data_IF_440270464946
#
_entry.id   IF_440270464946
#
_cell.length_a   1.000
_cell.length_b   1.000
_cell.length_c   1.000
_cell.angle_alpha   90.00
_cell.angle_beta   90.00
_cell.angle_gamma   90.00
#
_symmetry.space_group_name_H-M   'P 1'
#
loop_
_entity.id
_entity.type
_entity.pdbx_description
1 polymer ?
#
# COMPACT_ATOMS: atom_id res chain seq x y z
N UNK A 1 -15.71 20.25 -55.05
CA UNK A 1 -14.62 19.51 -54.33
C UNK A 1 -13.83 20.18 -53.53
N UNK A 2 -13.93 21.15 -52.72
CA UNK A 2 -12.95 22.50 -52.10
C UNK A 2 -13.63 22.90 -50.84
N UNK A 3 -14.42 21.87 -50.26
CA UNK A 3 -15.45 21.78 -49.22
C UNK A 3 -15.09 20.82 -48.05
N UNK A 4 -14.62 19.65 -48.77
CA UNK A 4 -14.02 18.80 -47.99
C UNK A 4 -12.38 19.33 -46.74
N UNK A 5 -11.82 20.13 -47.74
CA UNK A 5 -10.34 20.70 -47.71
C UNK A 5 -10.73 21.33 -46.20
N UNK A 6 -11.70 22.68 -46.34
CA UNK A 6 -11.88 23.48 -45.26
C UNK A 6 -12.15 22.60 -44.10
N UNK A 7 -12.83 21.45 -44.15
CA UNK A 7 -13.25 21.00 -42.87
C UNK A 7 -12.35 20.24 -42.14
N UNK A 8 -11.34 19.76 -42.87
CA UNK A 8 -9.95 18.84 -42.36
C UNK A 8 -9.24 19.87 -41.99
N UNK A 9 -9.37 21.31 -42.57
CA UNK A 9 -8.09 22.55 -41.68
C UNK A 9 -8.88 23.25 -40.44
N UNK A 10 -10.13 23.17 -40.86
CA UNK A 10 -11.03 23.55 -38.85
C UNK A 10 -10.56 22.56 -38.32
N UNK A 11 -10.51 20.95 -38.58
CA UNK A 11 -10.32 20.24 -37.76
C UNK A 11 -9.03 20.02 -37.18
N UNK A 12 -7.99 20.18 -37.97
CA UNK A 12 -6.62 20.84 -37.58
C UNK A 12 -6.21 21.43 -37.05
N UNK A 13 -6.63 23.00 -36.92
CA UNK A 13 -6.85 23.98 -36.16
C UNK A 13 -7.37 24.19 -34.74
N UNK A 14 -8.24 22.95 -34.65
CA UNK A 14 -8.86 22.97 -33.08
C UNK A 14 -8.09 21.63 -32.30
N UNK A 15 -7.28 20.53 -33.43
CA UNK A 15 -6.60 19.79 -32.49
C UNK A 15 -5.25 20.67 -32.16
N UNK A 16 -4.42 21.86 -32.84
CA UNK A 16 -3.83 22.54 -32.55
C UNK A 16 -3.46 23.83 -31.32
N UNK A 17 -4.95 24.19 -31.39
CA UNK A 17 -5.32 24.91 -30.30
C UNK A 17 -5.60 24.09 -29.05
N UNK A 18 -5.79 23.04 -29.11
CA UNK A 18 -5.95 21.63 -27.96
C UNK A 18 -4.48 21.60 -27.02
N UNK A 19 -3.46 21.34 -27.75
CA UNK A 19 -2.13 21.53 -27.70
C UNK A 19 -1.50 22.68 -27.36
N UNK A 20 -1.62 24.06 -27.80
CA UNK A 20 -1.36 25.41 -27.64
C UNK A 20 -2.45 25.93 -26.20
N UNK A 21 -3.70 25.29 -25.63
CA UNK A 21 -4.05 25.36 -24.54
C UNK A 21 -3.76 24.82 -23.23
N UNK A 22 -2.50 24.05 -23.24
CA UNK A 22 -1.93 23.32 -21.78
C UNK A 22 -2.79 22.16 -21.45
N UNK A 23 -3.54 21.91 -21.92
CA UNK A 23 -3.91 20.79 -21.12
C UNK A 23 -4.78 19.26 -22.43
N UNK A 24 -3.64 18.09 -21.96
CA UNK A 24 -3.81 18.16 -20.39
C UNK A 24 -2.91 16.98 -20.55
N UNK A 25 -1.45 17.23 -20.65
CA UNK A 25 -0.36 15.95 -20.18
C UNK A 25 0.18 15.98 -18.76
N UNK A 26 -0.51 16.74 -17.98
CA UNK A 26 -0.44 16.88 -16.64
C UNK A 26 -0.91 16.24 -15.48
N UNK A 27 -2.31 15.37 -16.40
CA UNK A 27 -3.18 14.33 -15.56
C UNK A 27 -2.59 13.32 -15.17
N UNK A 28 -1.18 12.33 -15.42
CA UNK A 28 -0.89 11.42 -15.63
C UNK A 28 -0.09 11.49 -14.06
N UNK A 29 0.35 12.31 -13.83
CA UNK A 29 1.76 12.16 -12.55
C UNK A 29 1.23 12.07 -11.24
N UNK A 30 0.06 12.63 -11.07
CA UNK A 30 -0.51 13.13 -9.61
C UNK A 30 -1.71 12.10 -9.13
N UNK A 31 -2.74 11.77 -10.15
CA UNK A 31 -3.57 10.62 -10.16
C UNK A 31 -2.52 9.03 -9.50
N UNK A 32 -1.57 8.63 -10.11
CA UNK A 32 -1.19 7.45 -10.00
C UNK A 32 -0.10 7.66 -8.73
N UNK A 33 0.21 8.55 -8.24
CA UNK A 33 0.34 8.72 -6.79
C UNK A 33 -0.27 8.89 -5.56
N UNK A 34 -1.37 9.02 -5.85
CA UNK A 34 -2.95 9.13 -4.99
C UNK A 34 -3.28 7.83 -4.87
N UNK A 35 -3.55 6.87 -5.99
CA UNK A 35 -4.01 5.28 -6.00
C UNK A 35 -2.91 5.13 -5.40
N UNK A 36 -1.24 4.31 -5.18
CA UNK A 36 -0.26 4.23 -4.73
C UNK A 36 -0.76 4.04 -3.52
N UNK A 37 -0.27 5.57 -3.13
CA UNK A 37 -0.72 5.93 -1.18
C UNK A 37 -1.68 5.15 -0.38
N UNK A 38 -3.02 5.02 -1.52
CA UNK A 38 -3.83 4.04 -1.11
C UNK A 38 -3.60 2.54 -0.88
N UNK A 39 -3.20 2.39 -1.44
CA UNK A 39 -2.58 0.95 -1.79
C UNK A 39 -1.69 0.68 -0.33
N UNK A 40 -0.41 1.47 -0.24
CA UNK A 40 0.23 1.13 0.72
C UNK A 40 -0.45 1.58 1.73
N UNK A 41 -1.25 1.89 2.44
CA UNK A 41 -2.25 2.08 3.40
C UNK A 41 -2.85 1.13 3.66
N UNK A 42 -3.59 0.91 2.75
CA UNK A 42 -4.11 -0.77 2.47
C UNK A 42 -3.54 -1.73 2.79
N UNK A 43 -2.18 -2.13 2.28
CA UNK A 43 -1.43 -3.14 2.97
C UNK A 43 -1.18 -2.95 4.09
N UNK A 44 -0.93 -1.99 4.81
CA UNK A 44 -0.36 -1.67 6.42
C UNK A 44 -1.59 -2.24 7.15
N UNK A 45 -2.53 -1.56 7.26
CA UNK A 45 -3.50 -1.52 7.48
C UNK A 45 -3.94 -3.71 7.75
N UNK A 46 -3.75 -4.01 6.32
CA UNK A 46 -4.16 -5.57 6.57
C UNK A 46 -3.04 -6.38 7.00
N UNK A 47 -1.77 -6.09 7.11
CA UNK A 47 -0.17 -6.46 7.64
C UNK A 47 -0.47 -6.28 9.44
N UNK A 48 -1.07 -5.16 9.54
CA UNK A 48 -1.72 -5.09 11.18
C UNK A 48 -2.65 -5.78 11.46
N UNK A 49 -3.69 -6.28 10.79
CA UNK A 49 -4.60 -7.08 11.24
C UNK A 49 -4.08 -8.74 11.12
N UNK A 50 -3.49 -9.11 10.31
CA UNK A 50 -2.89 -10.67 9.90
C UNK A 50 -1.62 -10.66 10.84
N UNK A 51 -0.94 -9.23 11.46
CA UNK A 51 0.00 -9.41 12.98
C UNK A 51 -0.81 -9.82 13.90
N UNK A 52 -2.03 -9.39 14.28
CA UNK A 52 -3.16 -9.35 14.93
C UNK A 52 -3.61 -10.66 14.92
N UNK A 53 -3.98 -11.09 14.15
CA UNK A 53 -4.45 -12.68 14.11
C UNK A 53 -3.44 -13.57 14.39
N UNK A 54 -2.25 -14.01 13.96
CA UNK A 54 -1.20 -14.45 14.45
C UNK A 54 -1.19 -14.31 16.14
N UNK A 55 -1.05 -13.45 16.64
CA UNK A 55 -0.68 -13.11 17.72
C UNK A 55 -1.85 -13.68 18.73
N UNK A 56 -3.44 -14.04 18.18
CA UNK A 56 -4.54 -14.39 18.75
C UNK A 56 -4.39 -15.64 18.43
N UNK A 57 -3.72 -16.19 17.45
CA UNK A 57 -3.76 -17.96 17.27
C UNK A 57 -2.73 -18.36 17.82
N UNK A 58 -1.30 -17.77 18.17
CA UNK A 58 -0.56 -18.07 19.60
C UNK A 58 -1.19 -18.54 20.72
N UNK A 59 -1.86 -16.98 21.34
CA UNK A 59 -2.52 -17.43 22.47
C UNK A 59 -3.69 -18.95 22.66
N UNK A 60 -4.39 -18.54 21.28
CA UNK A 60 -5.72 -19.96 21.26
C UNK A 60 -4.65 -21.63 21.34
N UNK A 61 -3.47 -21.98 20.47
CA UNK A 61 -2.77 -22.75 20.37
C UNK A 61 -2.35 -23.02 21.80
N UNK A 62 -1.61 -21.66 23.03
CA UNK A 62 -1.05 -21.91 24.03
C UNK A 62 -2.46 -22.63 25.28
N UNK A 63 -3.46 -21.72 24.94
CA UNK A 63 -4.25 -22.12 25.84
C UNK A 63 -4.99 -23.43 25.73
N UNK A 64 -5.27 -24.18 24.47
CA UNK A 64 -5.20 -25.31 23.69
C UNK A 64 -4.26 -26.23 24.63
N UNK A 65 -3.31 -26.23 24.35
CA UNK A 65 -1.83 -27.10 24.78
C UNK A 65 -2.27 -27.45 26.94
N UNK A 66 -2.41 -25.89 27.11
CA UNK A 66 -2.69 -25.85 28.76
C UNK A 66 -3.87 -26.75 29.43
N UNK A 67 -5.15 -26.83 28.36
CA UNK A 67 -5.64 -27.12 28.14
C UNK A 67 -5.93 -29.05 28.69
N UNK A 68 -4.78 -29.30 27.78
CA UNK A 68 -4.57 -30.97 27.82
C UNK A 68 -5.33 -31.38 26.20
N UNK A 69 -5.04 -30.47 25.22
CA UNK A 69 -5.67 -31.19 24.27
C UNK A 69 -5.51 -31.92 23.31
N UNK A 70 -5.23 -33.13 22.82
CA UNK A 70 -3.62 -33.83 22.40
C UNK A 70 -3.97 -33.85 20.84
N UNK A 71 -4.30 -32.95 20.42
CA UNK A 71 -4.21 -32.68 19.00
C UNK A 71 -3.25 -31.14 19.26
N UNK A 72 -2.93 -30.70 19.62
CA UNK A 72 -1.65 -29.54 19.69
C UNK A 72 -0.81 -30.26 20.75
N UNK A 73 0.63 -30.05 19.92
CA UNK A 73 2.16 -30.52 20.41
C UNK A 73 2.90 -29.17 21.23
N UNK A 74 3.62 -29.58 21.77
CA UNK A 74 4.50 -28.51 22.73
C UNK A 74 5.28 -27.90 21.41
N UNK A 75 5.80 -28.72 19.71
CA UNK A 75 6.54 -27.84 18.99
C UNK A 75 6.01 -26.63 18.29
N UNK A 76 4.24 -27.06 18.16
CA UNK A 76 3.22 -26.01 17.77
C UNK A 76 2.92 -25.03 18.60
N UNK A 77 2.84 -24.56 19.23
CA UNK A 77 3.07 -23.39 20.66
C UNK A 77 4.28 -22.72 19.98
N UNK A 78 5.08 -23.32 20.26
CA UNK A 78 6.86 -22.31 20.48
C UNK A 78 7.06 -22.06 18.65
N UNK A 79 6.30 -22.73 17.98
CA UNK A 79 6.22 -22.27 16.21
C UNK A 79 5.65 -21.33 16.18
N UNK A 80 4.08 -21.42 16.71
CA UNK A 80 2.96 -20.66 16.36
C UNK A 80 3.76 -19.01 17.55
N UNK A 81 4.35 -19.37 18.61
CA UNK A 81 4.61 -17.72 19.63
C UNK A 81 5.77 -17.81 18.98
N UNK A 82 7.02 -18.49 18.33
CA UNK A 82 7.86 -17.60 17.32
C UNK A 82 7.64 -16.96 16.33
N UNK A 83 6.98 -17.29 15.55
CA UNK A 83 6.13 -16.90 14.25
C UNK A 83 5.21 -15.49 14.80
N UNK A 84 4.50 -15.34 15.37
CA UNK A 84 4.32 -14.52 15.87
C UNK A 84 4.50 -13.14 16.56
N UNK A 85 5.79 -13.50 17.04
CA UNK A 85 6.86 -12.67 17.82
C UNK A 85 7.70 -12.23 16.44
N UNK A 86 8.00 -13.00 15.63
CA UNK A 86 8.62 -12.21 14.36
C UNK A 86 8.34 -11.62 13.54
N UNK A 87 7.37 -11.64 13.35
CA UNK A 87 5.86 -11.05 12.62
C UNK A 87 5.85 -9.29 13.41
N UNK A 88 5.36 -9.28 14.70
CA UNK A 88 5.56 -8.28 15.23
C UNK A 88 6.74 -7.59 15.39
N UNK A 89 7.28 -8.08 15.65
CA UNK A 89 9.07 -7.36 15.12
C UNK A 89 9.10 -6.93 14.09
N UNK A 90 9.16 -8.14 12.97
CA UNK A 90 8.93 -7.27 11.31
C UNK A 90 8.31 -5.92 11.28
N UNK A 91 7.02 -6.03 11.78
CA UNK A 91 5.70 -4.55 11.76
C UNK A 91 6.44 -3.53 13.15
N UNK A 92 7.05 -3.45 13.79
CA UNK A 92 7.78 -2.27 14.79
C UNK A 92 8.95 -1.56 13.84
N UNK A 93 9.52 -2.74 12.62
CA UNK A 93 10.68 -2.17 12.02
C UNK A 93 10.10 -1.34 11.51
N UNK A 94 8.87 -1.79 10.48
CA UNK A 94 8.52 -1.24 9.20
C UNK A 94 7.67 0.22 9.99
N UNK A 95 6.85 0.28 11.53
CA UNK A 95 6.48 1.33 11.97
C UNK A 95 7.44 2.49 12.03
N UNK A 96 9.11 1.94 12.68
CA UNK A 96 10.30 3.05 12.85
C UNK A 96 10.17 3.51 11.37
N UNK A 97 10.73 2.92 10.80
CA UNK A 97 10.90 3.21 8.90
C UNK A 97 10.05 4.38 8.46
N UNK A 98 8.76 4.09 8.92
CA UNK A 98 7.42 5.09 8.53
C UNK A 98 7.73 6.41 8.95
N UNK A 99 8.40 6.71 10.26
CA UNK A 99 8.33 7.32 11.31
C UNK A 99 9.68 7.97 10.99
N UNK A 100 10.55 7.64 10.41
CA UNK A 100 11.87 8.05 10.10
C UNK A 100 11.24 8.98 8.90
N UNK A 101 10.84 8.33 7.37
CA UNK A 101 10.82 8.88 6.65
C UNK A 101 9.82 10.02 6.93
N UNK A 102 8.90 9.73 7.71
CA UNK A 102 8.39 11.06 7.81
C UNK A 102 9.37 12.22 8.62
N UNK A 103 10.37 11.81 9.33
CA UNK A 103 10.92 13.31 9.96
C UNK A 103 11.65 13.61 8.74
N UNK A 104 12.43 12.73 7.85
CA UNK A 104 12.99 13.04 6.80
C UNK A 104 12.45 14.29 5.80
N UNK A 105 11.22 13.71 5.53
CA UNK A 105 10.29 14.57 4.59
C UNK A 105 10.40 16.19 5.02
N UNK A 106 10.35 15.79 6.78
CA UNK A 106 9.71 17.22 7.26
C UNK A 106 11.16 18.10 7.72
N UNK A 107 12.08 17.49 7.73
CA UNK A 107 13.58 18.05 7.83
C UNK A 107 14.37 17.97 6.41
N UNK A 108 13.62 18.24 5.36
CA UNK A 108 14.04 18.18 3.74
C UNK A 108 13.74 19.77 4.01
N UNK A 109 14.97 20.80 3.57
CA UNK A 109 15.61 21.97 3.09
C UNK A 109 14.20 22.19 1.60
N UNK A 110 13.45 22.80 1.98
CA UNK A 110 12.72 23.77 0.92
C UNK A 110 13.49 24.68 0.36
#
# INVERSE_FOLDING_TARGET
>A
MSDVAINQVLSQMRSMQALAQGQSVGSGVGATEAASSSQFSNLMTQSIADVNASMQESKAVTAAFESGDPSVSLAEVMITAQKASLQFTGMTEVRNKLLNAYQEVMNMPV
#
